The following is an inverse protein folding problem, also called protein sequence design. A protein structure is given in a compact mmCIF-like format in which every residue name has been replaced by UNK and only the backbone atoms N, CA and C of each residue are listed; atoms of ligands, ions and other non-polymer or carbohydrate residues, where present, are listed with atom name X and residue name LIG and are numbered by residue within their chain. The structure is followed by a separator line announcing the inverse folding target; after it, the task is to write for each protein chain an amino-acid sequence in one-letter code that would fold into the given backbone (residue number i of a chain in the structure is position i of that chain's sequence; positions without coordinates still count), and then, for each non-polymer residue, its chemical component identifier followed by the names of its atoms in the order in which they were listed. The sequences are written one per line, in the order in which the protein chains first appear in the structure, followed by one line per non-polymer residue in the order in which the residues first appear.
data_IF_559344674029
#
_entry.id   IF_559344674029
#
_cell.length_a   1.000
_cell.length_b   1.000
_cell.length_c   1.000
_cell.angle_alpha   90.00
_cell.angle_beta   90.00
_cell.angle_gamma   90.00
#
_symmetry.space_group_name_H-M   'P 1'
#
loop_
_entity.id
_entity.type
_entity.pdbx_description
1 polymer ?
#
# COMPACT_ATOMS: atom_id res chain seq x y z
N UNK A 1 -30.13 21.66 8.84
CA UNK A 1 -29.07 22.68 9.04
C UNK A 1 -28.84 22.80 10.71
N UNK A 2 -28.04 21.74 11.55
CA UNK A 2 -27.67 21.97 12.75
C UNK A 2 -26.55 21.76 12.77
N UNK A 3 -26.26 23.13 13.12
CA UNK A 3 -24.59 23.30 13.35
C UNK A 3 -24.13 22.99 14.32
N UNK A 4 -22.78 22.62 14.86
CA UNK A 4 -22.23 23.05 16.10
C UNK A 4 -22.53 22.90 17.31
N UNK A 5 -21.63 21.79 18.12
CA UNK A 5 -21.58 21.49 19.31
C UNK A 5 -20.35 21.85 19.77
N UNK A 6 -19.77 22.74 20.02
CA UNK A 6 -18.24 23.31 20.44
C UNK A 6 -17.53 22.42 21.82
N UNK A 7 -16.45 22.37 21.72
CA UNK A 7 -15.59 22.71 22.69
C UNK A 7 -16.08 21.68 23.93
N UNK A 8 -15.49 20.88 23.85
CA UNK A 8 -14.91 19.90 25.01
C UNK A 8 -13.41 19.72 25.80
N UNK A 9 -12.99 20.29 26.64
CA UNK A 9 -12.12 20.55 27.50
C UNK A 9 -11.25 19.67 26.82
N UNK A 10 -9.90 19.55 27.26
CA UNK A 10 -8.56 19.53 27.57
C UNK A 10 -8.89 18.50 28.72
N UNK A 11 -8.69 17.12 28.73
CA UNK A 11 -8.13 16.41 30.41
C UNK A 11 -6.39 15.80 29.70
N UNK A 12 -5.25 16.48 29.61
CA UNK A 12 -3.73 15.70 29.68
C UNK A 12 -3.50 15.18 30.80
N UNK A 13 -3.89 13.85 31.02
CA UNK A 13 -3.37 13.09 32.06
C UNK A 13 -2.34 12.84 31.82
N UNK A 14 -0.79 13.32 31.84
CA UNK A 14 0.39 12.66 32.12
C UNK A 14 0.51 11.60 33.23
N UNK A 15 0.05 10.63 32.95
CA UNK A 15 0.88 9.27 33.51
C UNK A 15 2.11 9.02 34.08
N UNK A 16 2.87 9.71 34.91
CA UNK A 16 4.23 9.64 35.66
C UNK A 16 4.69 7.77 35.24
N UNK A 17 5.64 7.72 34.40
CA UNK A 17 6.73 6.71 34.28
C UNK A 17 7.15 6.46 35.23
N UNK A 18 7.46 5.50 35.93
CA UNK A 18 8.04 5.08 36.80
C UNK A 18 9.45 4.69 36.39
N UNK A 19 10.87 5.42 36.79
CA UNK A 19 11.86 5.00 36.72
C UNK A 19 12.59 3.89 37.39
N UNK A 20 13.13 2.88 36.34
CA UNK A 20 14.16 2.43 36.89
C UNK A 20 14.59 1.56 37.73
N UNK A 21 14.74 0.53 37.90
CA UNK A 21 15.56 -0.39 38.66
C UNK A 21 15.81 -1.92 37.52
N UNK A 22 16.93 -2.52 37.53
CA UNK A 22 17.90 -2.61 37.46
C UNK A 22 18.59 -3.81 37.06
N UNK A 23 19.73 -3.91 36.14
CA UNK A 23 20.92 -4.43 36.01
C UNK A 23 20.69 -6.28 36.56
N UNK A 24 20.88 -7.34 34.98
CA UNK A 24 21.43 -8.36 35.17
C UNK A 24 21.68 -8.24 33.31
N UNK A 25 22.95 -7.75 33.29
CA UNK A 25 23.35 -8.28 31.70
C UNK A 25 24.46 -9.29 32.34
N UNK A 26 24.61 -10.71 31.55
CA UNK A 26 25.81 -11.26 31.39
C UNK A 26 26.22 -11.42 29.52
N UNK A 27 27.38 -11.30 29.66
CA UNK A 27 28.16 -12.27 28.43
C UNK A 27 27.76 -11.80 27.09
N UNK A 28 28.76 -11.08 26.23
CA UNK A 28 29.70 -11.01 25.64
C UNK A 28 30.09 -12.02 24.66
N UNK A 29 30.44 -12.55 23.59
CA UNK A 29 31.10 -13.69 22.86
C UNK A 29 30.21 -14.66 22.21
N UNK A 30 29.69 -13.75 20.81
CA UNK A 30 29.52 -15.19 19.66
C UNK A 30 30.44 -14.01 18.56
N UNK A 31 31.00 -12.80 18.29
CA UNK A 31 31.91 -12.43 17.19
C UNK A 31 32.73 -13.74 16.76
N UNK A 32 32.25 -14.42 15.92
CA UNK A 32 32.87 -15.58 15.12
C UNK A 32 33.19 -15.30 13.63
N UNK A 33 34.42 -14.17 13.89
CA UNK A 33 34.94 -14.06 12.28
C UNK A 33 36.13 -14.84 12.22
N UNK A 34 35.48 -15.66 10.98
CA UNK A 34 36.60 -15.94 10.27
C UNK A 34 35.85 -16.74 8.88
N UNK A 35 36.24 -15.75 7.49
CA UNK A 35 37.36 -15.62 6.85
C UNK A 35 36.97 -17.05 5.60
N UNK A 36 36.94 -16.92 4.90
CA UNK A 36 37.56 -17.26 2.78
C UNK A 36 36.19 -16.16 2.43
N UNK A 37 36.58 -15.54 1.52
CA UNK A 37 38.06 -15.36 0.79
C UNK A 37 38.24 -16.89 -0.50
N UNK A 38 38.32 -16.26 -1.75
CA UNK A 38 38.35 -16.98 -2.48
C UNK A 38 37.73 -18.10 -3.38
N UNK A 39 36.39 -17.74 -4.11
CA UNK A 39 36.28 -18.51 -5.71
C UNK A 39 35.46 -17.58 -6.76
N UNK A 40 36.08 -16.84 -7.74
CA UNK A 40 36.92 -17.24 -8.76
C UNK A 40 36.24 -17.95 -9.68
N UNK A 41 35.31 -17.56 -10.69
CA UNK A 41 35.06 -17.52 -11.90
C UNK A 41 34.09 -17.45 -12.47
N UNK A 42 33.95 -16.16 -13.14
CA UNK A 42 33.18 -15.67 -13.90
C UNK A 42 33.42 -16.17 -15.43
N UNK A 43 32.54 -17.32 -15.79
CA UNK A 43 32.53 -18.03 -16.95
C UNK A 43 31.33 -16.99 -18.04
N UNK A 44 32.13 -16.27 -18.39
CA UNK A 44 31.22 -15.54 -20.05
C UNK A 44 30.65 -16.05 -20.99
N UNK A 45 29.59 -15.70 -21.23
CA UNK A 45 29.34 -15.64 -22.81
C UNK A 45 28.57 -16.71 -23.24
N UNK A 46 27.30 -16.95 -23.09
CA UNK A 46 26.22 -16.93 -24.10
C UNK A 46 25.26 -16.54 -24.79
N UNK A 47 24.90 -15.91 -25.50
CA UNK A 47 24.28 -15.45 -26.68
C UNK A 47 23.36 -15.98 -26.82
N UNK A 48 22.31 -16.47 -27.54
CA UNK A 48 21.63 -17.47 -27.49
C UNK A 48 19.76 -17.30 -27.61
N UNK A 49 19.63 -16.65 -28.88
CA UNK A 49 18.66 -15.87 -29.24
C UNK A 49 17.44 -16.95 -29.53
N UNK A 50 15.95 -16.94 -28.42
CA UNK A 50 15.11 -17.65 -28.75
C UNK A 50 13.94 -16.68 -29.29
N UNK A 51 13.26 -16.12 -30.56
CA UNK A 51 12.32 -16.25 -30.65
C UNK A 51 11.43 -17.77 -30.62
N UNK A 52 10.78 -17.61 -30.20
CA UNK A 52 9.37 -18.24 -31.07
C UNK A 52 7.88 -18.06 -30.12
N UNK A 53 7.05 -17.27 -31.20
CA UNK A 53 5.29 -17.43 -31.05
C UNK A 53 5.07 -17.55 -29.92
N UNK A 54 3.75 -16.18 -30.01
CA UNK A 54 2.58 -15.77 -29.25
C UNK A 54 1.61 -17.35 -29.84
N UNK A 55 1.15 -18.01 -28.74
CA UNK A 55 -0.06 -18.40 -28.66
C UNK A 55 -1.16 -18.15 -27.79
N UNK A 56 -1.61 -17.33 -27.56
CA UNK A 56 -3.11 -17.32 -26.64
C UNK A 56 -3.90 -18.69 -26.73
N UNK A 57 -4.08 -18.81 -24.82
CA UNK A 57 -5.15 -19.80 -24.67
C UNK A 57 -5.25 -19.39 -23.18
N UNK A 58 -5.65 -18.49 -23.09
CA UNK A 58 -6.58 -17.52 -21.67
C UNK A 58 -7.97 -18.35 -21.45
N UNK A 59 -8.06 -19.29 -20.49
CA UNK A 59 -9.71 -19.81 -20.34
C UNK A 59 -10.69 -18.98 -20.15
N UNK A 60 -11.77 -19.12 -20.69
CA UNK A 60 -13.03 -18.82 -21.07
C UNK A 60 -13.55 -19.41 -19.35
N UNK A 61 -14.03 -18.48 -17.86
CA UNK A 61 -14.46 -19.23 -17.56
C UNK A 61 -15.01 -18.30 -15.87
N UNK A 62 -14.92 -16.91 -16.15
CA UNK A 62 -15.31 -16.35 -14.96
C UNK A 62 -16.02 -15.39 -14.81
N UNK A 63 -17.68 -16.30 -14.42
CA UNK A 63 -19.15 -14.73 -14.26
C UNK A 63 -19.00 -14.88 -12.10
N UNK A 64 -18.79 -13.54 -11.94
CA UNK A 64 -19.39 -12.91 -10.83
C UNK A 64 -20.45 -12.47 -11.26
N UNK A 65 -21.57 -13.59 -10.91
CA UNK A 65 -22.66 -12.78 -9.99
C UNK A 65 -22.44 -12.61 -8.72
N UNK A 66 -21.52 -11.09 -8.54
CA UNK A 66 -21.74 -10.89 -7.44
C UNK A 66 -23.20 -9.81 -6.54
N UNK A 67 -23.62 -10.69 -5.92
CA UNK A 67 -24.97 -9.88 -5.62
C UNK A 67 -24.71 -8.06 -5.08
N UNK A 68 -25.25 -7.53 -5.76
CA UNK A 68 -25.56 -6.47 -6.07
C UNK A 68 -26.35 -5.83 -4.46
N UNK A 69 -25.66 -5.59 -3.34
CA UNK A 69 -25.80 -4.49 -2.47
C UNK A 69 -25.21 -3.16 -2.89
N UNK A 70 -25.93 -1.81 -3.27
CA UNK A 70 -25.06 -1.06 -3.83
C UNK A 70 -23.79 -0.78 -3.07
N UNK A 71 -22.58 -1.14 -4.04
CA UNK A 71 -21.12 -0.72 -4.11
C UNK A 71 -21.26 0.68 -3.40
N UNK A 72 -20.74 1.00 -2.55
CA UNK A 72 -20.53 2.88 -1.98
C UNK A 72 -19.22 2.89 -3.61
N UNK A 73 -19.88 3.91 -4.27
CA UNK A 73 -19.27 3.99 -5.85
C UNK A 73 -17.99 4.51 -5.11
N UNK A 74 -17.03 4.51 -6.34
CA UNK A 74 -15.64 4.64 -5.84
C UNK A 74 -15.06 5.97 -5.11
N UNK A 75 -16.01 6.93 -4.99
CA UNK A 75 -15.66 8.05 -4.62
C UNK A 75 -16.27 8.35 -3.01
N UNK A 76 -17.10 7.38 -2.88
CA UNK A 76 -17.67 7.47 -1.39
C UNK A 76 -16.42 6.20 -0.97
N UNK A 77 -16.41 5.46 -1.20
CA UNK A 77 -14.87 4.56 -0.45
C UNK A 77 -13.80 5.46 -0.22
N UNK A 78 -13.07 6.14 -1.64
CA UNK A 78 -12.01 7.25 -1.79
C UNK A 78 -12.19 8.55 -0.35
N UNK A 79 -13.27 8.76 0.06
CA UNK A 79 -13.50 9.77 0.61
C UNK A 79 -13.69 9.17 2.27
N UNK A 80 -13.98 7.78 2.42
CA UNK A 80 -14.40 7.71 3.70
C UNK A 80 -12.90 6.75 4.05
N UNK A 81 -12.40 6.21 3.12
CA UNK A 81 -11.15 5.15 3.69
C UNK A 81 -9.92 6.20 3.76
N UNK A 82 -9.80 6.91 3.00
CA UNK A 82 -8.51 8.07 2.38
C UNK A 82 -7.93 9.12 3.40
N UNK A 83 -9.51 9.61 3.59
CA UNK A 83 -9.81 10.62 4.70
C UNK A 83 -9.08 10.43 6.43
N UNK A 84 -9.08 8.89 6.59
CA UNK A 84 -9.08 8.41 7.52
C UNK A 84 -7.36 8.36 8.60
N UNK A 85 -6.43 8.86 7.15
CA UNK A 85 -5.01 9.31 7.94
C UNK A 85 -4.68 10.35 7.35
N UNK A 86 -5.15 10.94 6.38
CA UNK A 86 -4.73 12.19 5.40
C UNK A 86 -5.78 13.21 4.65
N UNK A 87 -5.28 14.08 4.53
CA UNK A 87 -6.43 15.10 3.52
C UNK A 87 -6.59 14.55 2.62
N UNK A 88 -7.50 14.59 1.62
CA UNK A 88 -8.05 13.91 0.27
C UNK A 88 -7.28 14.69 -0.68
N UNK A 89 -6.28 16.03 -0.11
CA UNK A 89 -5.87 16.58 -1.60
C UNK A 89 -4.37 15.95 -2.04
N UNK A 90 -3.64 15.31 -0.67
CA UNK A 90 -2.52 14.98 -1.18
C UNK A 90 -2.29 13.41 -2.61
N UNK A 91 -3.83 13.00 -2.61
CA UNK A 91 -4.21 11.98 -3.75
C UNK A 91 -4.64 13.05 -4.50
N UNK A 92 -5.10 13.96 -4.95
CA UNK A 92 -6.46 14.64 -5.67
C UNK A 92 -5.24 15.92 -6.12
N UNK A 93 -4.32 16.06 -5.81
CA UNK A 93 -3.18 16.87 -6.14
C UNK A 93 -2.10 16.42 -7.22
N UNK A 94 -2.02 15.01 -7.56
CA UNK A 94 -1.59 14.22 -8.34
C UNK A 94 -2.40 13.67 -9.57
N UNK A 95 -1.79 13.80 -10.91
CA UNK A 95 -2.32 12.92 -11.98
C UNK A 95 -1.32 11.57 -12.15
N UNK A 96 -2.16 10.29 -12.39
CA UNK A 96 -0.84 8.96 -12.36
C UNK A 96 -2.11 8.43 -13.56
N UNK A 97 -1.74 7.37 -14.29
CA UNK A 97 -2.52 6.46 -15.22
C UNK A 97 -3.02 5.74 -14.00
N UNK A 98 -3.71 4.16 -14.48
CA UNK A 98 -4.34 3.31 -13.73
C UNK A 98 -3.16 2.36 -13.19
N UNK A 99 -1.86 2.19 -13.78
CA UNK A 99 -0.77 1.48 -12.94
C UNK A 99 -0.68 2.45 -12.00
N UNK A 100 -0.28 3.59 -12.00
CA UNK A 100 0.22 4.76 -10.76
C UNK A 100 -0.65 4.26 -9.74
N UNK A 101 -2.28 4.96 -10.10
CA UNK A 101 -3.38 4.38 -8.79
C UNK A 101 -3.18 2.85 -8.23
N UNK A 102 -3.04 1.91 -9.39
CA UNK A 102 -3.11 0.88 -8.49
C UNK A 102 -1.81 0.70 -7.26
N UNK A 103 -0.96 1.00 -7.80
CA UNK A 103 0.37 0.74 -7.14
C UNK A 103 0.35 1.59 -5.87
N UNK A 104 -0.20 2.67 -5.85
CA UNK A 104 -0.98 3.50 -5.10
C UNK A 104 -1.47 3.13 -3.76
N UNK A 105 -2.52 2.50 -4.46
CA UNK A 105 -3.73 2.24 -3.31
C UNK A 105 -3.50 0.77 -2.57
N UNK A 106 -2.41 0.00 -2.98
CA UNK A 106 -2.10 -0.80 -2.83
C UNK A 106 -0.87 -0.79 -2.04
N UNK A 107 -0.13 -0.04 -1.93
CA UNK A 107 0.74 0.69 -0.99
C UNK A 107 -0.12 1.09 0.34
N UNK A 108 -1.70 1.49 0.14
CA UNK A 108 -2.20 2.10 1.19
C UNK A 108 -2.42 1.12 2.33
N UNK A 109 -3.10 0.39 1.10
CA UNK A 109 -3.88 -1.18 1.62
C UNK A 109 -2.66 -2.13 2.52
N UNK A 110 -1.68 -2.39 1.71
CA UNK A 110 -0.51 -3.50 2.80
C UNK A 110 0.16 -2.61 2.99
N UNK A 111 1.04 -1.32 2.93
CA UNK A 111 2.12 -1.15 3.37
C UNK A 111 1.41 -0.18 4.58
N UNK A 112 0.44 0.39 4.85
CA UNK A 112 -0.07 1.48 5.66
C UNK A 112 -1.24 0.96 6.17
N UNK A 113 -1.55 -0.24 6.33
CA UNK A 113 -2.72 -1.15 6.38
C UNK A 113 -3.57 -0.77 6.77
N UNK A 114 -4.09 0.09 5.52
CA UNK A 114 -5.44 0.54 5.40
C UNK A 114 -6.33 -0.29 4.92
N UNK A 115 -8.09 -0.68 5.63
CA UNK A 115 -8.48 -1.96 5.94
C UNK A 115 -9.40 -1.68 4.16
N UNK A 116 -8.53 -1.35 3.28
CA UNK A 116 -9.29 -1.52 1.59
C UNK A 116 -9.24 -3.31 1.24
N UNK A 117 -10.65 -3.46 0.83
CA UNK A 117 -10.68 -4.88 0.23
C UNK A 117 -10.43 -4.68 -1.47
N UNK A 118 -10.01 -5.69 -1.80
CA UNK A 118 -9.27 -5.54 -3.41
C UNK A 118 -10.66 -5.23 -4.06
N UNK A 119 -11.56 -5.39 -4.14
CA UNK A 119 -12.88 -4.76 -4.99
C UNK A 119 -13.18 -3.60 -4.75
N UNK A 120 -12.73 -3.02 -3.16
CA UNK A 120 -13.21 -1.40 -3.07
C UNK A 120 -12.12 -0.98 -3.67
N UNK A 121 -10.75 -1.27 -3.75
CA UNK A 121 -9.50 -0.98 -4.23
C UNK A 121 -9.45 -0.40 -5.68
N UNK A 122 -10.34 -1.43 -6.26
CA UNK A 122 -10.25 -1.29 -7.95
C UNK A 122 -11.59 -0.25 -8.20
N UNK A 123 -12.26 -0.26 -7.67
CA UNK A 123 -13.46 1.27 -7.46
C UNK A 123 -12.80 2.29 -6.86
N UNK A 124 -12.22 2.14 -6.25
CA UNK A 124 -10.79 3.46 -5.58
C UNK A 124 -10.31 3.78 -6.76
N UNK A 125 -9.65 2.63 -7.55
CA UNK A 125 -8.71 3.15 -8.58
C UNK A 125 -9.50 3.54 -9.98
N UNK A 126 -10.89 3.00 -10.48
CA UNK A 126 -11.71 3.46 -10.97
C UNK A 126 -12.05 4.67 -11.16
N UNK A 127 -11.93 4.89 -10.11
CA UNK A 127 -12.68 6.74 -9.56
C UNK A 127 -11.30 7.79 -9.78
N UNK A 128 -10.13 7.05 -9.47
CA UNK A 128 -9.27 8.81 -9.31
C UNK A 128 -8.51 8.43 -10.66
N UNK A 129 -8.49 7.30 -11.47
CA UNK A 129 -8.32 7.51 -13.00
C UNK A 129 -9.45 8.44 -13.73
N UNK A 130 -10.32 8.37 -13.60
CA UNK A 130 -11.73 9.30 -13.62
C UNK A 130 -11.02 10.65 -13.65
N UNK A 131 -10.97 10.78 -12.22
CA UNK A 131 -10.67 12.15 -12.02
C UNK A 131 -9.08 13.03 -11.70
N UNK A 132 -8.24 11.60 -11.71
CA UNK A 132 -6.67 12.32 -12.05
C UNK A 132 -6.43 11.67 -12.65
N UNK A 133 -6.80 11.00 -13.85
CA UNK A 133 -6.17 10.18 -14.90
C UNK A 133 -4.36 11.11 -15.26
N UNK A 134 -3.80 10.71 -16.49
CA UNK A 134 -2.58 11.06 -16.65
C UNK A 134 -2.60 12.27 -17.03
N UNK A 135 -2.09 13.52 -16.76
CA UNK A 135 -2.28 15.27 -17.12
C UNK A 135 -2.05 14.92 -18.68
N UNK A 136 -2.89 15.20 -20.00
CA UNK A 136 -2.98 15.28 -21.11
C UNK A 136 -1.38 16.04 -21.50
N UNK A 137 0.07 15.42 -22.14
CA UNK A 137 1.05 15.84 -22.31
C UNK A 137 0.91 17.04 -23.53
#
# INVERSE_FOLDING_TARGET
MRWNRWIGVLLVAVMVVPAMSAFAEPDAELRIARRGADDAEEHGGRRGDHHDAATGRSPAGATPAASESPDPGGKALFDVKCSTCHALARPLGKNKDRDGWTTTVTRMQKVNGCAITDAEAKAIVDYLVQVRGPAGK
#
